data_IF_222925870003
#
_entry.id   IF_222925870003
#
_cell.length_a   1.000
_cell.length_b   1.000
_cell.length_c   1.000
_cell.angle_alpha   90.00
_cell.angle_beta   90.00
_cell.angle_gamma   90.00
#
_symmetry.space_group_name_H-M   'P 1'
#
loop_
_entity.id
_entity.type
_entity.pdbx_description
1 polymer ?
#
# COMPACT_ATOMS: atom_id res chain seq x y z
N UNK A 1 -16.72 -8.30 -22.45
CA UNK A 1 -16.97 -8.16 -21.51
C UNK A 1 -16.30 -8.46 -20.40
N UNK A 2 -14.87 -9.15 -21.06
CA UNK A 2 -13.94 -9.80 -20.17
C UNK A 2 -12.88 -8.72 -19.72
N UNK A 3 -12.45 -7.81 -20.38
CA UNK A 3 -10.90 -6.85 -20.00
C UNK A 3 -11.29 -6.34 -18.72
N UNK A 4 -12.62 -5.65 -18.49
CA UNK A 4 -13.16 -5.14 -17.30
C UNK A 4 -13.20 -6.01 -15.96
N UNK A 5 -13.32 -7.06 -15.93
CA UNK A 5 -13.24 -8.00 -15.10
C UNK A 5 -11.88 -8.34 -14.57
N UNK A 6 -11.22 -9.05 -15.63
CA UNK A 6 -9.44 -8.79 -15.67
C UNK A 6 -8.40 -8.13 -15.03
N UNK A 7 -8.96 -6.73 -15.31
CA UNK A 7 -8.74 -5.63 -14.41
C UNK A 7 -8.83 -5.51 -13.01
N UNK A 8 -10.40 -5.66 -13.04
CA UNK A 8 -10.44 -5.72 -11.36
C UNK A 8 -10.13 -6.60 -10.79
N UNK A 9 -9.70 -7.68 -11.03
CA UNK A 9 -8.73 -9.36 -10.72
C UNK A 9 -7.06 -9.23 -10.31
N UNK A 10 -6.80 -8.11 -11.66
CA UNK A 10 -5.36 -7.65 -11.32
C UNK A 10 -5.38 -6.95 -10.43
N UNK A 11 -6.29 -6.27 -9.94
CA UNK A 11 -6.04 -4.73 -8.48
C UNK A 11 -6.66 -5.59 -7.58
N UNK A 12 -7.71 -6.32 -7.13
CA UNK A 12 -8.08 -7.25 -6.43
C UNK A 12 -6.46 -7.85 -5.69
N UNK A 13 -6.10 -8.40 -6.51
CA UNK A 13 -5.19 -9.74 -6.57
C UNK A 13 -3.89 -8.58 -6.01
N UNK A 14 -3.56 -6.75 -6.35
CA UNK A 14 -2.48 -6.49 -5.90
C UNK A 14 -3.18 -6.12 -4.44
N UNK A 15 -4.20 -5.89 -3.83
CA UNK A 15 -4.63 -5.68 -2.64
C UNK A 15 -4.40 -6.83 -2.18
N UNK A 16 -4.92 -8.10 -2.22
CA UNK A 16 -4.59 -9.48 -1.22
C UNK A 16 -2.81 -9.34 -1.09
N UNK A 17 -1.79 -8.98 -2.16
CA UNK A 17 -1.00 -9.15 -1.84
C UNK A 17 -0.45 -7.89 -0.71
N UNK A 18 -0.72 -6.93 -1.18
CA UNK A 18 -0.20 -5.38 -0.22
C UNK A 18 -1.02 -5.62 1.42
N UNK A 19 -2.65 -6.51 1.36
CA UNK A 19 -2.90 -7.02 2.79
C UNK A 19 -1.61 -8.00 3.10
N UNK A 20 -1.74 -8.98 2.57
CA UNK A 20 -0.61 -10.41 3.33
C UNK A 20 0.44 -9.77 3.79
N UNK A 21 1.45 -8.48 3.02
CA UNK A 21 2.37 -7.81 3.57
C UNK A 21 1.95 -7.10 4.35
N UNK A 22 0.75 -6.34 4.73
CA UNK A 22 0.21 -5.74 6.15
C UNK A 22 0.54 -6.76 7.37
N UNK A 23 0.10 -7.35 7.01
CA UNK A 23 -0.59 -8.68 7.79
C UNK A 23 1.00 -9.12 8.84
N UNK A 24 2.04 -9.82 7.88
CA UNK A 24 3.15 -9.98 8.28
C UNK A 24 3.90 -8.95 8.83
N UNK A 25 3.71 -7.65 8.29
CA UNK A 25 4.60 -6.39 9.22
C UNK A 25 3.63 -6.31 10.75
N UNK A 26 2.31 -6.36 10.64
CA UNK A 26 1.88 -6.31 11.65
C UNK A 26 2.27 -7.13 13.07
N UNK A 27 2.39 -8.58 12.27
CA UNK A 27 2.90 -9.96 13.37
C UNK A 27 4.38 -9.24 14.03
N UNK A 28 5.13 -8.85 12.63
CA UNK A 28 6.51 -8.30 13.33
C UNK A 28 6.91 -7.23 14.04
N UNK A 29 5.74 -6.42 14.01
CA UNK A 29 5.26 -5.09 15.17
C UNK A 29 5.00 -5.87 16.74
N UNK A 30 4.10 -6.72 16.39
CA UNK A 30 3.84 -7.75 17.59
C UNK A 30 4.77 -8.10 18.36
N UNK A 31 5.94 -9.22 17.40
CA UNK A 31 6.77 -9.92 18.22
C UNK A 31 7.97 -8.84 18.74
N UNK A 32 8.36 -7.86 17.82
CA UNK A 32 9.20 -6.94 18.76
C UNK A 32 8.53 -6.48 19.65
N UNK A 33 7.58 -6.12 19.75
CA UNK A 33 6.67 -5.78 20.99
C UNK A 33 6.58 -6.86 22.43
N UNK A 34 6.51 -7.91 22.09
CA UNK A 34 6.82 -8.75 23.25
C UNK A 34 8.08 -9.07 23.00
N UNK A 35 9.09 -8.74 22.19
CA UNK A 35 10.65 -9.13 22.58
C UNK A 35 10.98 -8.30 23.50
N UNK A 36 10.43 -6.79 23.60
CA UNK A 36 11.16 -5.37 24.31
C UNK A 36 10.59 -5.32 25.58
N UNK A 37 9.23 -6.17 25.92
CA UNK A 37 8.74 -6.53 26.73
C UNK A 37 8.05 -5.10 27.50
N UNK A 38 8.93 -4.31 28.85
CA UNK A 38 8.47 -3.19 29.85
C UNK A 38 8.56 -1.86 29.00
N UNK A 39 9.60 -2.35 27.90
CA UNK A 39 10.09 -0.80 27.02
C UNK A 39 9.75 -0.84 25.61
N UNK A 40 8.33 -1.69 25.67
CA UNK A 40 7.57 -1.75 24.42
C UNK A 40 7.09 -0.47 23.84
N UNK A 41 6.43 0.21 24.79
CA UNK A 41 5.50 1.37 24.95
C UNK A 41 6.13 2.55 23.53
N UNK A 42 7.35 2.93 24.24
CA UNK A 42 7.92 3.93 22.82
C UNK A 42 7.87 3.35 21.24
N UNK A 43 8.24 2.17 21.40
CA UNK A 43 8.07 1.47 19.80
C UNK A 43 6.82 1.32 19.22
N UNK A 44 5.51 1.28 19.87
CA UNK A 44 4.70 0.70 19.52
C UNK A 44 3.85 2.23 19.11
N UNK A 45 4.43 3.18 19.71
CA UNK A 45 3.80 4.74 19.43
C UNK A 45 4.97 5.11 18.44
N UNK A 46 6.30 4.60 18.22
CA UNK A 46 6.91 5.34 17.08
C UNK A 46 5.95 4.56 15.61
N UNK A 47 5.87 3.15 15.23
CA UNK A 47 5.43 2.83 14.37
C UNK A 47 4.11 3.40 14.01
N UNK A 48 3.15 3.28 14.98
CA UNK A 48 1.84 4.56 15.02
C UNK A 48 2.50 5.69 14.34
N UNK A 49 3.07 6.51 14.53
CA UNK A 49 3.24 7.87 14.69
C UNK A 49 3.73 7.96 12.92
N UNK A 50 5.08 7.19 12.41
CA UNK A 50 5.04 6.62 11.62
C UNK A 50 4.02 6.53 9.79
N UNK A 51 3.30 5.06 10.29
CA UNK A 51 2.48 4.82 9.54
C UNK A 51 1.11 6.30 9.42
N UNK A 52 0.74 7.13 10.38
CA UNK A 52 -0.19 8.20 10.37
C UNK A 52 0.45 9.10 10.14
N UNK A 53 1.49 9.49 9.55
CA UNK A 53 2.33 10.51 8.85
C UNK A 53 2.44 9.98 7.44
N UNK A 54 2.89 8.99 7.17
CA UNK A 54 3.01 8.55 5.42
C UNK A 54 0.98 8.12 4.79
N UNK A 55 0.20 7.81 5.80
CA UNK A 55 -1.17 7.51 5.26
C UNK A 55 -1.20 9.71 5.19
N UNK A 56 -1.29 10.30 6.09
CA UNK A 56 -1.32 11.83 6.18
C UNK A 56 -0.42 12.63 5.11
N UNK A 57 0.19 11.74 4.16
CA UNK A 57 0.46 12.77 2.78
C UNK A 57 0.37 11.84 2.16
N UNK A 58 -0.56 10.71 2.20
CA UNK A 58 -1.38 10.86 1.09
C UNK A 58 -2.65 11.43 0.62
N UNK A 59 -2.49 12.76 0.61
CA UNK A 59 -3.49 13.74 0.02
C UNK A 59 -4.68 13.50 -0.79
N UNK A 60 -4.93 14.44 -1.16
CA UNK A 60 -6.26 14.45 -2.62
C UNK A 60 -5.26 15.00 -3.63
N UNK A 61 -4.09 15.41 -3.21
CA UNK A 61 -3.25 15.56 -4.70
C UNK A 61 -2.16 14.17 -4.93
N UNK A 62 -1.92 13.50 -4.04
CA UNK A 62 -1.47 12.32 -4.37
C UNK A 62 -2.15 11.42 -4.96
N UNK A 63 -3.46 11.22 -4.76
CA UNK A 63 -4.11 10.47 -5.19
C UNK A 63 -4.63 10.50 -6.65
N UNK A 64 -4.47 12.33 -6.93
CA UNK A 64 -4.63 12.85 -8.40
C UNK A 64 -3.48 12.55 -9.04
N UNK A 65 -2.02 12.47 -8.87
CA UNK A 65 -1.27 12.49 -9.24
C UNK A 65 -0.88 11.29 -9.87
N UNK A 66 -1.02 10.27 -8.62
CA UNK A 66 -1.14 8.51 -9.26
C UNK A 66 -2.00 7.86 -10.64
N UNK A 67 -3.52 8.43 -10.43
CA UNK A 67 -4.67 8.77 -11.27
C UNK A 67 -3.92 9.01 -13.08
N UNK A 68 -3.18 10.44 -12.75
CA UNK A 68 -2.52 10.66 -14.26
C UNK A 68 -1.26 9.93 -14.79
N UNK A 69 -0.60 9.32 -13.71
CA UNK A 69 0.81 8.90 -14.04
C UNK A 69 -0.01 7.69 -14.21
N UNK A 70 -1.14 6.65 -13.64
CA UNK A 70 -1.35 5.60 -14.20
C UNK A 70 -2.23 5.66 -15.75
N UNK A 71 -2.98 7.19 -16.05
CA UNK A 71 -3.55 7.31 -17.62
C UNK A 71 -2.30 7.28 -18.46
N UNK A 72 -1.27 8.11 -18.00
CA UNK A 72 0.03 8.37 -18.95
C UNK A 72 0.09 6.92 -19.57
N UNK A 73 0.44 6.69 -18.27
CA UNK A 73 1.50 4.90 -18.51
C UNK A 73 0.62 3.76 -19.33
N UNK A 74 -0.47 4.19 -19.31
CA UNK A 74 -1.46 2.91 -20.37
C UNK A 74 -1.39 3.45 -21.24
N UNK A 75 -1.53 4.75 -21.43
CA UNK A 75 -1.25 5.57 -22.86
C UNK A 75 -0.15 5.44 -23.61
N UNK A 76 1.31 5.26 -23.00
CA UNK A 76 2.09 4.97 -23.78
C UNK A 76 2.53 3.54 -24.25
N UNK A 77 1.68 2.86 -22.72
CA UNK A 77 2.00 1.03 -23.27
C UNK A 77 0.88 0.64 -24.09
N UNK A 78 -0.25 1.50 -24.31
CA UNK A 78 -0.98 0.92 -25.52
C UNK A 78 -0.40 0.97 -27.13
N UNK A 79 0.58 2.53 -27.30
CA UNK A 79 1.36 2.43 -28.55
C UNK A 79 2.38 1.92 -28.66
N UNK A 80 2.54 1.25 -27.69
CA UNK A 80 3.93 0.32 -28.25
C UNK A 80 3.49 -1.23 -28.78
N UNK A 81 1.86 -1.50 -28.69
CA UNK A 81 1.73 -2.76 -29.27
C UNK A 81 0.82 -2.55 -30.25
N UNK A 82 0.84 -1.10 -31.27
CA UNK A 82 0.37 -1.23 -32.56
C UNK A 82 1.71 -0.97 -33.03
#
# INVERSE_FOLDING_TARGET
MTKFTDTINVILTLFYKVAEIAMLFVGLVVLVYILLGKDAGPYAISVVANISLFIGAIGTQTLVALALVFVGYSYFTSKKKK
#
